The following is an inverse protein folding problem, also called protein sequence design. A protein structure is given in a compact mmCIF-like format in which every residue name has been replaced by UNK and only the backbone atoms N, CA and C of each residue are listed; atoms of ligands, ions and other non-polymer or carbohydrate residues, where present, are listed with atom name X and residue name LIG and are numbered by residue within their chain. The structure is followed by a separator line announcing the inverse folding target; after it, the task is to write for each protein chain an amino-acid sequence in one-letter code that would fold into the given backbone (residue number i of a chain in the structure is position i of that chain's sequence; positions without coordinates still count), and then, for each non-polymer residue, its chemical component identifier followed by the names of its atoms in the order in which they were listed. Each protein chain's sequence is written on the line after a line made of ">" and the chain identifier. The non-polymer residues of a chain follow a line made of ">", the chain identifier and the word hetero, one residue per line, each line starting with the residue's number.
data_IF_755599854532
#
_entry.id   IF_755599854532
#
_cell.length_a   1.000
_cell.length_b   1.000
_cell.length_c   1.000
_cell.angle_alpha   90.00
_cell.angle_beta   90.00
_cell.angle_gamma   90.00
#
_symmetry.space_group_name_H-M   'P 1'
#
loop_
_entity.id
_entity.type
_entity.pdbx_description
1 polymer ?
#
# COMPACT_ATOMS: atom_id res chain seq x y z
N UNK A 1 -1.12 22.67 0.53
CA UNK A 1 0.27 22.41 1.66
C UNK A 1 0.67 20.67 2.06
N UNK A 2 1.69 20.85 1.92
CA UNK A 2 2.00 19.31 2.57
C UNK A 2 2.24 19.21 3.87
N UNK A 3 0.97 17.92 4.14
CA UNK A 3 0.38 17.45 5.30
C UNK A 3 2.06 16.51 5.75
N UNK A 4 1.92 15.69 5.07
CA UNK A 4 2.85 14.86 5.57
C UNK A 4 3.73 13.54 4.42
N UNK A 5 4.79 13.14 4.60
CA UNK A 5 5.49 12.16 3.71
C UNK A 5 5.86 11.06 4.52
N UNK A 6 5.75 9.80 3.99
CA UNK A 6 5.59 8.22 4.14
C UNK A 6 6.76 8.01 2.86
N UNK A 7 8.05 7.05 3.35
CA UNK A 7 8.76 6.22 2.59
C UNK A 7 8.46 5.10 2.55
N UNK A 8 8.86 3.78 2.68
CA UNK A 8 8.77 2.18 3.11
C UNK A 8 9.54 1.60 2.23
N UNK A 9 10.10 0.47 2.86
CA UNK A 9 11.34 -0.32 1.65
C UNK A 9 10.80 -1.47 2.27
N UNK A 10 10.91 -2.39 1.11
CA UNK A 10 10.37 -3.90 1.58
C UNK A 10 11.53 -5.34 0.70
N UNK A 11 11.47 -5.59 1.68
CA UNK A 11 12.51 -6.80 0.36
C UNK A 11 11.44 -7.81 -0.32
N UNK A 12 11.44 -8.17 -1.73
CA UNK A 12 10.88 -9.13 -2.08
C UNK A 12 10.79 -10.58 -1.62
N UNK A 13 11.51 -10.94 -1.30
CA UNK A 13 12.05 -12.51 -0.49
C UNK A 13 11.09 -12.91 0.31
N UNK A 14 11.33 -11.65 1.28
CA UNK A 14 10.02 -11.74 2.81
C UNK A 14 8.52 -11.91 2.09
N UNK A 15 8.11 -11.09 1.17
CA UNK A 15 7.09 -11.12 0.93
C UNK A 15 6.84 -12.25 0.19
N UNK A 16 7.45 -12.72 -0.38
CA UNK A 16 7.53 -14.32 -1.17
C UNK A 16 7.09 -15.22 -0.11
N UNK A 17 8.41 -15.69 1.06
CA UNK A 17 8.13 -16.31 2.17
C UNK A 17 6.86 -16.26 2.56
N UNK A 18 6.44 -15.52 2.94
CA UNK A 18 5.11 -15.31 3.75
C UNK A 18 4.34 -15.76 3.03
N UNK A 19 3.99 -15.14 2.05
CA UNK A 19 2.75 -16.21 1.02
C UNK A 19 3.24 -17.37 0.96
N UNK A 20 4.17 -17.92 0.97
CA UNK A 20 4.55 -19.44 0.30
C UNK A 20 4.44 -20.30 1.92
N UNK A 21 4.42 -19.83 3.02
CA UNK A 21 4.24 -20.29 4.40
C UNK A 21 2.54 -19.84 4.83
N UNK A 22 2.02 -18.77 4.82
CA UNK A 22 0.90 -18.20 5.35
C UNK A 22 -0.44 -17.73 4.53
N UNK A 23 -0.05 -18.35 2.78
CA UNK A 23 -0.88 -18.02 2.56
C UNK A 23 -2.32 -19.27 2.52
N UNK A 24 -3.83 -18.66 2.42
CA UNK A 24 -3.86 -17.37 1.86
C UNK A 24 -3.89 -16.19 3.23
N UNK A 25 -4.13 -16.74 4.43
CA UNK A 25 -4.15 -16.00 5.11
C UNK A 25 -3.25 -14.36 5.15
N UNK A 26 -2.18 -14.56 5.48
CA UNK A 26 -1.39 -13.67 4.74
C UNK A 26 -2.11 -12.48 4.29
N UNK A 27 -1.86 -12.56 2.60
CA UNK A 27 -2.79 -11.87 1.75
C UNK A 27 -3.92 -11.29 2.03
N UNK A 28 -5.08 -12.41 2.67
CA UNK A 28 -5.99 -11.67 2.94
C UNK A 28 -5.92 -10.66 4.45
N UNK A 29 -5.24 -10.76 5.19
CA UNK A 29 -4.95 -9.96 6.73
C UNK A 29 -4.43 -8.76 5.69
N UNK A 30 -3.67 -8.09 4.62
CA UNK A 30 -3.33 -7.29 4.20
C UNK A 30 -4.18 -6.38 3.18
N UNK A 31 -4.27 -7.12 2.17
CA UNK A 31 -4.72 -7.29 0.82
C UNK A 31 -6.19 -7.33 0.46
N UNK A 32 -6.71 -6.09 -0.31
CA UNK A 32 -7.89 -6.48 -0.67
C UNK A 32 -8.42 -7.52 -1.98
N UNK A 33 -9.95 -7.99 -2.03
CA UNK A 33 -9.72 -8.88 -2.84
C UNK A 33 -9.40 -8.62 -4.42
N UNK A 34 -9.63 -7.01 -4.56
CA UNK A 34 -8.91 -6.63 -5.76
C UNK A 34 -7.45 -6.51 -5.65
N UNK A 35 -6.83 -6.60 -4.65
CA UNK A 35 -5.01 -6.54 -4.80
C UNK A 35 -4.41 -7.93 -5.29
N UNK A 36 -5.53 -8.54 -4.37
CA UNK A 36 -4.81 -10.05 -4.15
C UNK A 36 -5.26 -10.40 -5.82
N UNK A 37 -5.98 -10.33 -6.18
CA UNK A 37 -6.29 -10.48 -8.03
C UNK A 37 -5.22 -10.30 -9.20
N UNK A 38 -5.23 -9.12 -8.58
CA UNK A 38 -4.39 -7.87 -9.67
C UNK A 38 -2.89 -8.65 -9.28
N UNK A 39 -2.12 -9.00 -8.35
CA UNK A 39 -0.86 -9.46 -7.97
C UNK A 39 -0.70 -10.92 -8.48
N UNK A 40 -1.77 -11.67 -8.36
CA UNK A 40 -1.74 -12.90 -8.36
C UNK A 40 -1.85 -13.33 -10.45
N UNK A 41 -2.29 -12.19 -10.59
CA UNK A 41 -2.53 -11.64 -12.51
C UNK A 41 -0.95 -11.90 -12.92
N UNK A 42 0.02 -11.21 -12.02
CA UNK A 42 1.25 -10.88 -12.71
C UNK A 42 2.36 -11.94 -12.94
N UNK A 43 3.27 -11.76 -13.75
CA UNK A 43 4.47 -13.10 -13.98
C UNK A 43 4.95 -13.29 -12.49
N UNK A 44 5.14 -12.38 -12.55
CA UNK A 44 6.08 -12.17 -10.49
C UNK A 44 5.48 -11.36 -9.25
N UNK A 45 3.88 -12.79 -8.71
CA UNK A 45 3.20 -12.14 -7.82
C UNK A 45 3.89 -11.01 -6.52
N UNK A 46 4.74 -11.55 -5.99
CA UNK A 46 5.53 -11.65 -4.79
C UNK A 46 6.42 -9.58 -5.12
N UNK A 47 6.74 -9.36 -6.28
CA UNK A 47 7.42 -8.42 -6.78
C UNK A 47 6.19 -7.29 -6.44
N UNK A 48 4.64 -7.37 -6.69
CA UNK A 48 3.77 -6.83 -6.54
C UNK A 48 3.40 -6.62 -5.47
N UNK A 49 2.77 -7.41 -4.75
CA UNK A 49 2.51 -7.37 -3.22
C UNK A 49 3.19 -6.79 -2.28
N UNK A 50 4.70 -6.76 -2.47
CA UNK A 50 5.70 -6.13 -1.73
C UNK A 50 5.57 -4.63 -2.03
N UNK A 51 5.40 -4.34 -3.11
CA UNK A 51 5.02 -3.06 -4.08
C UNK A 51 3.69 -2.24 -3.05
N UNK A 52 2.74 -2.98 -3.20
CA UNK A 52 1.47 -2.54 -2.65
C UNK A 52 1.62 -2.58 -1.26
N UNK A 53 2.14 -3.50 -0.14
CA UNK A 53 2.54 -3.55 0.83
C UNK A 53 3.42 -2.27 1.40
N UNK A 54 4.53 -1.75 0.56
CA UNK A 54 5.57 -0.43 0.44
C UNK A 54 4.51 0.83 0.52
N UNK A 55 3.37 0.15 -0.54
CA UNK A 55 2.45 1.87 -0.29
C UNK A 55 1.52 1.96 0.79
N UNK A 56 1.22 0.88 1.41
CA UNK A 56 0.53 0.98 2.44
C UNK A 56 1.03 1.72 4.04
N UNK A 57 2.44 0.76 4.33
CA UNK A 57 3.11 1.25 5.01
C UNK A 57 3.35 3.15 4.65
N UNK A 58 3.76 3.70 3.42
CA UNK A 58 4.10 4.67 3.47
C UNK A 58 2.90 5.71 3.49
N UNK A 59 2.03 5.49 2.81
CA UNK A 59 0.43 5.86 2.92
C UNK A 59 0.07 6.06 4.29
N UNK A 60 0.52 5.27 5.43
CA UNK A 60 -0.02 5.49 7.05
C UNK A 60 0.93 6.54 7.61
N UNK A 61 2.27 5.75 6.97
CA UNK A 61 3.26 7.24 7.93
C UNK A 61 3.23 8.83 7.21
N UNK A 62 2.72 8.84 5.85
CA UNK A 62 2.31 10.40 5.65
C UNK A 62 1.18 10.95 6.11
N UNK A 63 0.23 9.59 7.14
CA UNK A 63 -0.48 10.35 7.51
C UNK A 63 -0.56 10.74 9.11
N UNK A 64 0.58 10.05 9.45
CA UNK A 64 1.53 10.59 10.75
C UNK A 64 0.61 9.51 11.82
N UNK A 65 0.01 8.76 11.24
CA UNK A 65 -0.43 7.52 12.35
C UNK A 65 0.63 6.27 12.02
N UNK A 66 1.00 5.51 10.99
CA UNK A 66 1.14 4.41 11.13
C UNK A 66 0.23 3.22 10.77
N UNK A 67 0.45 1.94 10.23
CA UNK A 67 -0.56 1.03 10.78
C UNK A 67 -0.67 0.39 12.05
N UNK A 68 -2.11 1.23 12.24
CA UNK A 68 -2.08 1.05 14.48
C UNK A 68 -4.20 0.44 13.91
N UNK A 69 -4.38 0.45 15.13
CA UNK A 69 -6.08 0.23 15.22
C UNK A 69 -6.77 1.26 15.21
N UNK A 70 -6.59 2.43 14.46
CA UNK A 70 -7.47 3.84 14.01
C UNK A 70 -7.13 3.56 12.18
N UNK A 71 -6.48 3.06 11.63
CA UNK A 71 -5.54 2.62 10.48
C UNK A 71 -5.57 1.31 10.09
N UNK A 72 -6.00 0.61 9.31
CA UNK A 72 -5.46 -1.20 9.27
C UNK A 72 -4.95 -1.17 7.61
N UNK A 73 -4.61 -2.23 7.22
CA UNK A 73 -3.52 -2.48 5.90
C UNK A 73 -4.94 -1.97 5.01
N UNK A 74 -6.49 -2.94 5.30
CA UNK A 74 -7.34 -2.94 4.52
C UNK A 74 -8.49 -1.51 4.37
N UNK A 75 -7.84 -0.80 4.93
CA UNK A 75 -8.50 0.64 4.99
C UNK A 75 -8.05 1.44 4.15
N UNK A 76 -6.92 0.77 3.10
CA UNK A 76 -6.41 1.36 1.93
C UNK A 76 -6.14 0.33 0.94
N UNK A 77 -6.69 0.77 -0.21
CA UNK A 77 -6.15 0.23 -1.62
C UNK A 77 -5.22 0.55 -2.15
N UNK A 78 -4.52 -0.01 -3.32
CA UNK A 78 -3.88 0.19 -4.38
C UNK A 78 -4.37 -0.01 -5.43
N UNK A 79 -4.90 0.82 -6.26
CA UNK A 79 -5.67 0.30 -7.65
C UNK A 79 -4.53 0.80 -8.86
N UNK A 80 -4.59 0.46 -10.15
CA UNK A 80 -4.45 1.16 -10.81
C UNK A 80 -5.16 2.02 -12.07
N UNK A 81 -4.56 2.92 -12.58
CA UNK A 81 -5.56 3.71 -13.11
C UNK A 81 -5.33 2.79 -15.01
N UNK A 82 -5.69 3.36 -15.69
CA UNK A 82 -5.94 2.96 -17.39
C UNK A 82 -4.74 3.00 -17.73
N UNK A 83 -3.93 3.96 -17.61
CA UNK A 83 -2.30 4.26 -18.08
C UNK A 83 -1.57 3.67 -17.11
N UNK A 84 -1.75 2.42 -15.86
CA UNK A 84 -1.10 1.71 -15.43
C UNK A 84 -0.17 2.36 -14.18
N UNK A 85 -0.76 4.22 -13.68
CA UNK A 85 -0.42 4.70 -12.99
C UNK A 85 -0.95 4.02 -11.79
N UNK A 86 -0.46 3.78 -10.41
CA UNK A 86 -0.93 3.31 -9.46
C UNK A 86 -1.54 4.58 -8.77
N UNK A 87 -2.73 4.61 -8.20
CA UNK A 87 -2.97 5.59 -7.12
C UNK A 87 -3.55 5.11 -5.80
N UNK A 88 -3.78 5.60 -4.77
CA UNK A 88 -3.90 5.12 -3.20
C UNK A 88 -5.49 5.33 -2.75
N UNK A 89 -6.41 4.35 -3.09
CA UNK A 89 -7.47 5.07 -2.75
C UNK A 89 -8.01 4.91 -0.85
N UNK A 90 -8.25 5.54 -0.44
CA UNK A 90 -9.00 5.55 1.45
C UNK A 90 -10.05 4.47 1.41
N UNK A 91 -10.04 4.24 2.45
CA UNK A 91 -11.76 3.25 2.50
C UNK A 91 -11.63 3.35 3.82
N UNK A 92 -12.82 2.75 4.18
CA UNK A 92 -13.59 2.56 5.76
C UNK A 92 -12.82 3.52 7.13
N UNK A 93 -11.80 2.97 7.36
CA UNK A 93 -11.64 4.11 8.58
C UNK A 93 -10.70 4.89 8.54
N UNK A 94 -9.81 4.79 6.96
CA UNK A 94 -8.81 5.02 6.32
C UNK A 94 -9.61 6.80 5.28
N UNK A 95 -10.54 6.55 4.93
CA UNK A 95 -11.34 7.65 4.54
C UNK A 95 -11.88 8.92 5.96
N UNK A 96 -12.26 8.29 6.83
CA UNK A 96 -12.58 8.80 8.05
C UNK A 96 -11.09 9.58 8.56
N UNK A 97 -10.21 9.40 8.48
CA UNK A 97 -8.70 9.44 8.65
C UNK A 97 -8.81 10.63 8.02
N UNK A 98 -8.77 10.81 6.21
CA UNK A 98 -8.27 11.12 5.69
C UNK A 98 -9.33 12.95 5.71
N UNK A 99 -10.68 12.37 5.85
CA UNK A 99 -11.35 13.23 5.88
C UNK A 99 -11.28 14.46 7.35
N UNK A 100 -10.69 13.97 8.28
CA UNK A 100 -10.50 14.25 9.22
C UNK A 100 -9.30 15.31 9.65
N UNK A 101 -8.54 14.72 8.71
CA UNK A 101 -6.98 15.25 8.73
C UNK A 101 -7.15 16.53 7.31
N UNK A 102 -8.55 16.68 7.15
CA UNK A 102 -8.66 17.68 5.87
C UNK A 102 -8.00 17.64 4.70
N UNK A 103 -7.53 15.97 4.42
CA UNK A 103 -6.43 15.91 3.37
C UNK A 103 -7.28 15.99 2.02
N UNK A 104 -6.62 16.39 0.69
CA UNK A 104 -7.12 17.06 -0.81
C UNK A 104 -6.77 15.22 -1.36
N UNK A 105 -5.44 15.47 -1.01
CA UNK A 105 -5.13 14.02 -1.90
C UNK A 105 -3.87 13.11 -1.56
N UNK A 106 -3.28 12.15 -1.91
CA UNK A 106 -2.23 11.64 -1.46
C UNK A 106 -1.67 11.45 -3.00
N UNK A 107 -0.23 11.18 -2.77
CA UNK A 107 0.03 11.00 -4.17
C UNK A 107 1.31 9.73 -3.74
N UNK A 108 1.70 8.83 -5.26
CA UNK A 108 2.69 7.86 -4.09
C UNK A 108 3.23 7.74 -5.34
N UNK A 109 4.32 7.23 -5.19
CA UNK A 109 5.59 6.57 -6.58
C UNK A 109 5.71 5.32 -5.47
N UNK A 110 6.38 4.37 -6.76
CA UNK A 110 6.66 2.94 -6.77
C UNK A 110 7.53 2.64 -7.38
N UNK A 111 9.35 2.25 -6.79
CA UNK A 111 10.17 1.79 -8.04
C UNK A 111 10.13 0.41 -7.01
N UNK A 112 11.13 -0.19 -7.97
CA UNK A 112 11.52 -1.63 -7.45
C UNK A 112 12.71 -2.41 -8.63
N UNK A 113 13.58 -2.94 -7.53
CA UNK A 113 14.60 -3.56 -8.25
C UNK A 113 14.57 -5.17 -8.02
N UNK A 114 15.51 -5.74 -8.45
CA UNK A 114 15.33 -7.30 -8.21
C UNK A 114 15.21 -7.69 -6.72
N UNK A 115 15.60 -6.95 -5.68
CA UNK A 115 15.76 -7.47 -4.09
C UNK A 115 14.29 -6.79 -3.92
N UNK A 116 14.54 -5.41 -3.86
CA UNK A 116 13.30 -4.82 -2.99
C UNK A 116 12.45 -3.75 -3.57
N UNK A 117 10.83 -3.48 -3.26
CA UNK A 117 10.27 -2.65 -3.70
C UNK A 117 9.85 -1.44 -2.64
N UNK A 118 10.10 -0.30 -3.03
CA UNK A 118 10.49 0.88 -2.36
C UNK A 118 8.91 2.12 -2.49
N UNK A 119 8.37 2.91 -1.85
CA UNK A 119 7.25 3.25 -1.98
C UNK A 119 7.19 4.48 -1.07
N UNK A 120 7.04 5.58 -1.89
CA UNK A 120 7.09 7.48 -1.18
C UNK A 120 5.42 7.53 -1.03
N UNK A 121 5.09 8.32 0.10
CA UNK A 121 3.54 8.57 0.05
C UNK A 121 3.77 10.02 0.01
N UNK A 122 3.03 11.17 -0.33
CA UNK A 122 3.33 12.62 0.27
C UNK A 122 1.33 12.90 0.47
N UNK A 123 0.74 13.45 1.42
CA UNK A 123 -0.51 14.01 1.69
C UNK A 123 -0.44 15.28 1.84
N UNK A 124 -0.89 16.09 1.08
CA UNK A 124 -1.82 17.30 0.99
C UNK A 124 -3.18 17.82 1.42
N UNK A 125 -3.37 18.78 2.27
CA UNK A 125 -4.15 19.72 2.40
C UNK A 125 -4.23 20.66 1.61
#
# INVERSE_FOLDING_TARGET
>A
MIFGTGLDIVEIDRIKNSLKKYSPKFEQKIFTATEIDYCQSQGNPAKHFAARFAVKEAGSKCMGTGITGSLGFKDMEVINEKTGKPILVMTGKGKELFEKLELKSIHISISHDSTHAIAHAIAEQ
#
